data_IF_475804241402
#
_entry.id   IF_475804241402
#
_cell.length_a   1.000
_cell.length_b   1.000
_cell.length_c   1.000
_cell.angle_alpha   90.00
_cell.angle_beta   90.00
_cell.angle_gamma   90.00
#
_symmetry.space_group_name_H-M   'P 1'
#
loop_
_entity.id
_entity.type
_entity.pdbx_description
1 polymer ?
#
# COMPACT_ATOMS: atom_id res chain seq x y z
N UNK A 1 -7.36 -15.21 -28.12
CA UNK A 1 -7.35 -14.07 -27.85
C UNK A 1 -6.39 -13.32 -27.38
N UNK A 2 -5.99 -12.12 -28.15
CA UNK A 2 -4.40 -11.33 -28.33
C UNK A 2 -4.48 -11.06 -26.86
N UNK A 3 -2.48 -11.34 -26.47
CA UNK A 3 -1.93 -10.53 -25.89
C UNK A 3 -1.85 -9.38 -26.27
N UNK A 4 -2.21 -8.10 -25.92
CA UNK A 4 -1.82 -6.72 -26.49
C UNK A 4 -0.49 -6.84 -26.49
N UNK A 5 0.04 -6.79 -27.51
CA UNK A 5 1.34 -6.40 -27.57
C UNK A 5 1.64 -4.71 -27.41
N UNK A 6 1.91 -4.11 -26.43
CA UNK A 6 2.93 -3.05 -26.12
C UNK A 6 3.96 -3.40 -27.27
N UNK A 7 4.35 -2.57 -27.89
CA UNK A 7 5.55 -3.08 -28.72
C UNK A 7 6.78 -2.66 -27.66
N UNK A 8 7.86 -3.31 -27.95
CA UNK A 8 8.80 -3.47 -27.20
C UNK A 8 9.95 -2.37 -27.39
N UNK A 9 9.79 -1.49 -28.34
CA UNK A 9 10.11 0.15 -28.20
C UNK A 9 9.23 0.65 -27.39
N UNK A 10 8.03 0.79 -27.17
CA UNK A 10 7.44 1.58 -26.31
C UNK A 10 7.85 0.94 -24.74
N UNK A 11 7.89 0.05 -24.23
CA UNK A 11 8.94 -0.24 -23.47
C UNK A 11 9.66 -0.05 -22.82
N UNK A 12 10.75 0.09 -23.79
CA UNK A 12 12.20 0.21 -23.41
C UNK A 12 11.98 2.06 -23.20
N UNK A 13 11.57 2.65 -24.20
CA UNK A 13 10.64 4.23 -23.66
C UNK A 13 10.88 4.34 -22.01
N UNK A 14 9.54 3.85 -21.82
CA UNK A 14 9.46 3.80 -20.44
C UNK A 14 9.91 3.16 -19.42
N UNK A 15 11.08 2.31 -19.59
CA UNK A 15 12.25 2.03 -19.10
C UNK A 15 12.90 3.46 -18.30
N UNK A 16 13.53 3.70 -19.51
CA UNK A 16 14.49 5.26 -19.45
C UNK A 16 13.84 6.10 -19.02
N UNK A 17 12.57 6.26 -19.20
CA UNK A 17 12.13 7.52 -18.20
C UNK A 17 11.56 6.97 -16.68
N UNK A 18 11.37 5.96 -16.32
CA UNK A 18 11.48 5.64 -15.17
C UNK A 18 12.50 4.36 -14.97
N UNK A 19 13.67 4.89 -14.58
CA UNK A 19 15.10 4.12 -14.09
C UNK A 19 15.30 3.15 -13.44
N UNK A 20 14.47 3.77 -11.97
CA UNK A 20 14.21 2.55 -10.67
C UNK A 20 13.63 1.94 -10.92
N UNK A 21 12.41 1.67 -11.87
CA UNK A 21 11.25 0.43 -11.88
C UNK A 21 11.99 -0.88 -12.86
N UNK A 22 12.09 -1.74 -12.71
CA UNK A 22 12.76 -3.13 -13.10
C UNK A 22 11.80 -3.85 -13.46
N UNK A 23 10.48 -3.89 -13.66
CA UNK A 23 9.11 -4.19 -14.14
C UNK A 23 8.55 -3.70 -14.65
N UNK A 24 8.38 -3.97 -16.51
CA UNK A 24 7.66 -2.98 -17.33
C UNK A 24 6.47 -2.61 -17.01
N UNK A 25 5.15 -3.73 -16.59
CA UNK A 25 3.97 -3.17 -15.77
C UNK A 25 4.01 -2.21 -14.69
N UNK A 26 4.80 -2.25 -13.90
CA UNK A 26 5.01 -1.08 -12.96
C UNK A 26 5.51 0.24 -13.41
N UNK A 27 6.75 0.41 -14.63
CA UNK A 27 6.03 1.51 -15.31
C UNK A 27 5.76 2.03 -16.32
N UNK A 28 4.68 1.06 -16.70
CA UNK A 28 3.53 1.47 -17.30
C UNK A 28 2.55 2.07 -17.11
N UNK A 29 2.44 1.48 -15.29
CA UNK A 29 1.06 1.96 -14.27
C UNK A 29 2.39 3.29 -13.85
N UNK A 30 3.26 3.78 -13.70
CA UNK A 30 3.93 4.79 -13.16
C UNK A 30 3.98 5.86 -14.45
N UNK A 31 3.66 5.57 -15.12
CA UNK A 31 3.94 6.11 -16.63
C UNK A 31 1.90 7.31 -16.52
N UNK A 32 1.34 6.06 -16.02
CA UNK A 32 -0.32 6.66 -16.21
C UNK A 32 -0.30 8.03 -15.17
N UNK A 33 0.53 7.49 -13.75
CA UNK A 33 -0.11 8.20 -12.69
C UNK A 33 0.62 9.63 -13.01
N UNK A 34 1.76 10.12 -13.99
CA UNK A 34 2.43 10.91 -14.05
C UNK A 34 3.15 11.06 -15.38
N UNK A 35 2.61 12.14 -16.56
CA UNK A 35 2.73 12.03 -17.73
C UNK A 35 4.56 12.71 -17.63
N UNK A 36 4.81 13.33 -16.72
CA UNK A 36 6.10 14.20 -16.28
C UNK A 36 6.96 12.88 -15.20
N UNK A 37 8.44 12.98 -15.29
CA UNK A 37 8.98 11.94 -14.10
C UNK A 37 10.07 13.28 -13.90
N UNK A 38 9.91 13.59 -13.06
CA UNK A 38 10.36 14.77 -11.91
C UNK A 38 11.80 14.12 -11.81
N UNK A 39 12.44 14.43 -12.74
CA UNK A 39 14.12 14.34 -12.67
C UNK A 39 14.99 13.84 -11.55
N UNK A 40 14.51 14.72 -10.51
CA UNK A 40 15.12 15.26 -8.99
C UNK A 40 14.69 13.90 -7.96
N UNK A 41 13.77 13.10 -8.40
CA UNK A 41 13.61 12.12 -7.95
C UNK A 41 14.95 10.92 -8.03
N UNK A 42 14.77 10.96 -9.31
CA UNK A 42 16.49 9.64 -8.97
C UNK A 42 17.14 9.74 -8.36
N UNK A 43 17.31 11.29 -7.70
CA UNK A 43 18.69 10.86 -7.01
C UNK A 43 18.13 10.72 -5.29
N UNK A 44 16.98 10.67 -5.00
CA UNK A 44 16.86 10.51 -3.90
C UNK A 44 16.79 8.72 -3.65
N UNK A 45 15.52 8.24 -4.98
CA UNK A 45 15.92 7.04 -4.98
C UNK A 45 17.25 6.23 -4.60
N UNK A 46 18.28 6.63 -5.23
CA UNK A 46 19.31 5.77 -4.97
C UNK A 46 20.12 5.77 -3.22
N UNK A 47 19.43 6.63 -2.57
CA UNK A 47 19.93 6.11 -0.75
C UNK A 47 18.80 5.03 -0.61
N UNK A 48 20.36 4.43 -0.06
CA UNK A 48 20.16 2.99 1.35
C UNK A 48 18.47 3.07 1.88
N UNK A 49 18.23 4.29 2.40
CA UNK A 49 17.07 4.18 3.06
C UNK A 49 15.69 4.05 2.06
N UNK A 50 15.55 4.60 0.83
CA UNK A 50 14.61 4.36 -0.10
C UNK A 50 15.33 2.80 -1.19
N UNK A 51 16.48 2.49 -1.64
CA UNK A 51 16.24 1.42 -2.07
C UNK A 51 16.18 -0.12 -0.85
N UNK A 52 15.87 0.12 0.58
CA UNK A 52 15.42 -0.45 1.38
C UNK A 52 14.56 -1.40 1.00
N UNK A 53 13.59 -0.21 0.23
CA UNK A 53 12.06 -0.71 0.53
C UNK A 53 11.71 -1.42 -0.95
N UNK A 54 12.48 -1.78 -2.02
CA UNK A 54 12.55 -2.85 -3.10
C UNK A 54 12.97 -4.20 -2.14
N UNK A 55 12.92 -4.53 -1.33
CA UNK A 55 12.83 -5.53 -0.47
C UNK A 55 11.93 -5.78 0.07
N UNK A 56 10.66 -4.70 0.17
CA UNK A 56 9.52 -5.03 1.21
C UNK A 56 8.09 -5.20 -0.02
N UNK A 57 7.50 -6.23 0.28
CA UNK A 57 6.46 -6.09 -0.32
C UNK A 57 5.29 -5.21 0.35
N UNK A 58 4.63 -4.47 -0.83
CA UNK A 58 3.38 -3.71 -0.01
C UNK A 58 2.32 -4.83 0.57
N UNK A 59 2.01 -5.77 -0.04
CA UNK A 59 0.71 -7.03 -0.07
C UNK A 59 1.57 -7.71 1.68
N UNK A 60 2.08 -7.12 2.37
CA UNK A 60 2.26 -7.90 4.18
C UNK A 60 2.43 -9.06 3.95
N UNK A 61 3.91 -9.86 2.97
CA UNK A 61 3.94 -11.07 3.29
C UNK A 61 2.95 -11.87 2.42
N UNK A 62 1.99 -11.79 1.83
CA UNK A 62 1.30 -12.44 1.20
C UNK A 62 1.96 -13.06 -0.07
N UNK A 63 3.01 -12.50 -0.16
CA UNK A 63 3.87 -13.22 -1.90
C UNK A 63 4.44 -14.47 -1.65
N UNK A 64 4.79 -14.72 0.22
CA UNK A 64 5.27 -15.85 0.48
C UNK A 64 4.45 -16.83 0.57
N UNK A 65 3.28 -17.13 0.69
CA UNK A 65 2.45 -18.44 1.00
C UNK A 65 1.20 -18.47 -0.39
N UNK A 66 1.19 -20.06 -0.54
CA UNK A 66 0.34 -20.50 -1.62
C UNK A 66 -1.12 -20.35 -1.75
N UNK A 67 -1.43 -19.62 0.03
CA UNK A 67 -2.60 -19.04 -0.22
C UNK A 67 -3.41 -18.09 -0.62
N UNK A 68 -2.52 -17.13 -1.28
CA UNK A 68 -2.30 -15.95 -2.50
C UNK A 68 -1.88 -16.44 -3.84
N UNK A 69 -2.03 -16.14 -4.72
CA UNK A 69 -1.34 -15.97 -6.05
C UNK A 69 -1.36 -14.96 -6.55
N UNK A 70 -0.73 -14.05 -6.13
CA UNK A 70 -0.08 -12.54 -6.43
C UNK A 70 0.24 -12.72 -7.74
N UNK A 71 0.01 -11.77 -8.70
CA UNK A 71 0.43 -12.12 -10.01
C UNK A 71 1.97 -11.58 -10.09
N UNK A 72 2.20 -10.49 -9.80
CA UNK A 72 3.81 -10.11 -9.80
C UNK A 72 4.05 -9.53 -7.93
N UNK A 73 5.13 -9.14 -7.94
CA UNK A 73 5.60 -8.50 -6.91
C UNK A 73 5.84 -7.08 -6.89
N UNK A 74 4.64 -6.14 -6.19
CA UNK A 74 4.79 -4.85 -6.15
C UNK A 74 5.48 -4.56 -4.58
N UNK A 75 6.53 -3.80 -4.65
CA UNK A 75 7.53 -2.97 -3.72
C UNK A 75 6.78 -2.11 -2.79
N UNK A 76 7.37 -1.90 -1.80
CA UNK A 76 7.51 -0.32 -1.09
C UNK A 76 8.04 0.75 -1.69
N UNK A 77 9.05 0.62 -2.22
CA UNK A 77 9.67 1.50 -3.18
C UNK A 77 8.83 1.75 -4.28
N UNK A 78 8.45 0.71 -5.29
CA UNK A 78 7.32 1.18 -6.26
C UNK A 78 6.05 2.20 -5.98
N UNK A 79 5.43 1.37 -4.37
CA UNK A 79 4.16 2.42 -3.94
C UNK A 79 4.99 3.86 -3.56
N UNK A 80 5.93 3.86 -3.09
CA UNK A 80 6.41 5.65 -2.66
C UNK A 80 6.57 6.21 -3.98
N UNK A 81 6.89 5.67 -4.83
CA UNK A 81 7.30 5.99 -6.11
C UNK A 81 5.94 6.22 -6.87
N UNK A 82 5.13 5.75 -7.08
CA UNK A 82 3.78 6.01 -6.78
C UNK A 82 2.74 7.00 -6.30
N UNK A 83 3.52 7.24 -4.92
CA UNK A 83 2.01 8.25 -4.00
C UNK A 83 3.35 9.44 -4.46
N UNK A 84 4.44 9.45 -4.54
CA UNK A 84 5.44 11.11 -5.36
C UNK A 84 4.60 11.22 -6.78
N UNK A 85 4.93 10.15 -7.24
CA UNK A 85 4.02 10.83 -9.24
C UNK A 85 2.74 11.41 -8.89
N UNK A 86 1.61 10.72 -8.11
CA UNK A 86 0.44 11.40 -7.85
C UNK A 86 0.74 12.83 -7.23
N UNK A 87 1.12 12.88 -6.08
CA UNK A 87 1.73 14.47 -5.58
C UNK A 87 2.55 15.03 -6.77
N UNK A 88 3.23 14.90 -7.52
CA UNK A 88 3.90 15.51 -8.06
C UNK A 88 2.71 15.65 -9.79
N UNK A 89 2.10 15.02 -9.87
CA UNK A 89 1.06 15.40 -10.86
C UNK A 89 -0.06 16.12 -10.90
N UNK A 90 0.01 16.50 -9.32
CA UNK A 90 -1.54 17.49 -9.18
C UNK A 90 -0.75 18.99 -8.40
N UNK A 91 0.55 18.35 -7.74
CA UNK A 91 0.78 19.89 -7.23
C UNK A 91 1.93 20.89 -7.76
N UNK A 92 2.97 19.94 -8.61
CA UNK A 92 4.27 20.28 -8.76
C UNK A 92 5.00 20.78 -7.67
N UNK A 93 4.77 20.53 -6.58
CA UNK A 93 5.42 20.63 -5.66
C UNK A 93 6.26 19.73 -4.98
N UNK A 94 7.85 20.45 -4.86
CA UNK A 94 8.81 19.29 -4.65
C UNK A 94 8.97 18.65 -3.26
N UNK A 95 8.73 19.41 -2.04
CA UNK A 95 8.73 19.20 -0.95
C UNK A 95 7.28 18.62 -0.53
N UNK A 96 6.10 18.62 -1.06
CA UNK A 96 5.30 17.46 -0.98
C UNK A 96 5.63 16.56 -1.23
N UNK A 97 5.73 16.03 -2.84
CA UNK A 97 6.14 14.86 -3.80
C UNK A 97 7.35 14.46 -2.97
N UNK A 98 8.63 14.71 -2.04
CA UNK A 98 9.67 14.21 -1.49
C UNK A 98 8.94 13.47 0.01
N UNK A 99 7.60 14.13 0.03
CA UNK A 99 7.46 13.42 1.65
C UNK A 99 6.57 12.76 1.40
N UNK A 100 5.62 12.20 -0.04
CA UNK A 100 5.52 11.28 -0.45
C UNK A 100 6.19 10.71 -0.54
N UNK A 101 7.15 10.49 -1.11
CA UNK A 101 8.31 9.82 -1.22
C UNK A 101 8.92 8.36 -0.26
N UNK A 102 9.21 9.54 1.06
CA UNK A 102 9.65 9.31 2.16
C UNK A 102 8.84 8.58 2.96
N UNK A 103 7.48 8.54 2.98
CA UNK A 103 6.30 8.09 4.12
C UNK A 103 6.33 7.09 4.71
N UNK A 104 7.02 6.24 4.07
CA UNK A 104 7.07 4.78 3.73
C UNK A 104 8.78 4.44 4.56
N UNK A 105 9.28 4.85 4.85
CA UNK A 105 10.75 4.52 4.75
C UNK A 105 11.22 3.98 6.29
N UNK A 106 10.13 4.15 7.14
CA UNK A 106 10.50 3.52 8.50
C UNK A 106 9.95 2.26 8.37
N UNK A 107 9.22 1.45 7.37
CA UNK A 107 8.42 0.03 7.23
C UNK A 107 9.42 -0.67 7.34
N UNK A 108 9.09 -1.77 8.36
CA UNK A 108 9.94 -3.13 8.77
C UNK A 108 9.58 -4.05 7.09
N UNK A 109 10.10 -5.03 7.25
CA UNK A 109 9.98 -6.31 6.58
C UNK A 109 8.22 -6.95 6.79
N UNK A 110 7.79 -7.47 5.95
CA UNK A 110 6.71 -8.02 5.52
C UNK A 110 5.06 -7.03 6.51
N UNK A 111 5.98 -5.57 6.46
CA UNK A 111 5.13 -3.97 6.25
C UNK A 111 4.18 -4.20 7.73
N UNK A 112 2.63 -3.87 7.62
CA UNK A 112 1.62 -3.89 8.77
C UNK A 112 1.93 -5.42 9.59
N UNK A 113 2.25 -6.09 9.77
CA UNK A 113 3.03 -7.35 10.02
C UNK A 113 3.20 -7.27 11.60
N UNK A 114 4.17 -5.78 11.63
CA UNK A 114 4.54 -5.24 13.01
C UNK A 114 3.31 -5.06 13.81
N UNK A 115 2.21 -4.25 12.81
CA UNK A 115 1.25 -3.92 14.17
C UNK A 115 0.27 -5.24 14.54
N UNK A 116 0.23 -6.11 13.92
CA UNK A 116 -0.32 -7.88 14.49
C UNK A 116 0.90 -7.91 15.44
N UNK A 117 2.02 -7.94 15.17
CA UNK A 117 2.76 -8.35 16.81
C UNK A 117 3.15 -7.40 17.64
N UNK A 118 2.67 -6.36 17.90
CA UNK A 118 2.37 -4.82 18.85
C UNK A 118 1.03 -5.15 18.99
N UNK A 119 -0.05 -6.08 18.60
CA UNK A 119 -1.30 -6.00 19.09
C UNK A 119 -2.16 -4.58 18.55
N UNK A 120 -1.87 -3.74 17.72
CA UNK A 120 -2.59 -2.70 16.94
C UNK A 120 -3.28 -3.05 15.34
N UNK A 121 -3.65 -4.27 15.65
CA UNK A 121 -3.70 -4.19 14.22
C UNK A 121 -5.72 -3.70 13.71
N UNK A 122 -5.82 -2.56 14.73
CA UNK A 122 -6.96 -1.96 14.15
C UNK A 122 -6.37 -0.42 13.94
N UNK A 123 -5.39 -0.14 15.04
CA UNK A 123 -4.83 1.80 14.38
C UNK A 123 -3.88 1.50 13.33
N UNK A 124 -2.62 0.81 13.19
CA UNK A 124 -1.66 0.04 12.57
C UNK A 124 -0.92 1.96 12.26
N UNK A 125 -0.38 1.95 13.23
CA UNK A 125 0.50 3.36 13.22
C UNK A 125 1.56 2.79 13.47
N UNK A 126 2.04 1.49 13.63
CA UNK A 126 3.79 0.78 14.24
C UNK A 126 4.71 1.27 13.22
N UNK A 127 4.42 1.35 11.79
CA UNK A 127 5.02 1.50 10.73
C UNK A 127 5.42 2.55 10.75
N UNK A 128 4.71 4.08 10.97
CA UNK A 128 4.97 5.09 11.13
C UNK A 128 5.92 5.97 12.17
N UNK A 129 5.97 5.21 13.53
CA UNK A 129 6.43 6.04 14.58
C UNK A 129 7.73 6.18 14.12
N UNK A 130 8.66 6.02 13.36
CA UNK A 130 10.21 6.05 13.12
C UNK A 130 10.17 6.58 12.36
N UNK A 131 9.30 6.92 11.42
CA UNK A 131 9.54 7.89 10.02
C UNK A 131 10.33 8.87 10.53
N UNK A 132 9.57 9.75 11.08
CA UNK A 132 10.19 11.39 11.09
C UNK A 132 11.66 10.98 11.86
N UNK A 133 11.99 10.18 12.75
CA UNK A 133 13.27 10.11 13.26
C UNK A 133 14.32 9.29 12.01
N UNK A 134 14.10 8.83 11.13
CA UNK A 134 14.86 8.29 10.32
C UNK A 134 14.86 9.22 9.10
N UNK A 135 14.10 9.98 8.74
CA UNK A 135 13.74 10.91 8.14
C UNK A 135 15.04 12.09 8.35
N UNK A 136 14.76 12.53 9.68
CA UNK A 136 15.59 14.14 10.54
C UNK A 136 17.25 13.53 10.48
N UNK A 137 17.36 11.83 10.81
CA UNK A 137 18.99 11.70 11.36
C UNK A 137 19.64 11.02 10.12
N UNK A 138 19.48 10.77 8.61
CA UNK A 138 19.78 10.43 7.75
C UNK A 138 20.77 11.18 7.17
N UNK A 139 21.75 11.55 7.20
CA UNK A 139 22.77 12.37 6.46
C UNK A 139 22.95 12.28 5.06
N UNK A 140 23.08 11.43 4.72
CA UNK A 140 22.60 11.48 2.93
C UNK A 140 21.49 12.13 2.19
N UNK A 141 20.48 11.82 2.79
CA UNK A 141 19.48 12.60 2.81
C UNK A 141 19.25 13.80 2.58
N UNK A 142 19.67 14.23 3.97
CA UNK A 142 19.91 15.82 4.69
C UNK A 142 20.82 16.61 3.74
N UNK A 143 21.69 15.73 2.94
CA UNK A 143 22.74 16.97 1.69
C UNK A 143 21.57 16.98 0.94
N UNK A 144 21.43 15.86 0.77
CA UNK A 144 20.56 15.83 -1.06
C UNK A 144 19.12 16.74 -0.88
N UNK A 145 18.18 16.81 0.42
CA UNK A 145 17.64 18.38 0.92
C UNK A 145 18.16 19.57 0.81
N UNK A 146 19.17 19.62 1.88
CA UNK A 146 19.95 20.64 1.21
C UNK A 146 20.46 21.79 -0.16
N UNK A 147 20.76 20.57 -1.11
CA UNK A 147 21.16 20.99 -2.30
C UNK A 147 19.48 21.50 -3.16
N UNK A 148 18.42 20.60 -2.54
CA UNK A 148 17.10 21.42 -3.38
C UNK A 148 16.49 22.30 -2.62
N UNK A 149 17.74 23.37 -1.63
CA UNK A 149 16.97 24.13 -0.56
C UNK A 149 16.07 23.87 0.52
N UNK A 150 15.57 22.76 0.45
CA UNK A 150 14.74 22.09 1.44
C UNK A 150 15.26 21.91 2.86
N UNK A 151 14.76 21.38 4.16
CA UNK A 151 15.20 20.46 5.16
C UNK A 151 14.79 19.43 4.91
N UNK A 152 14.78 18.58 6.83
CA UNK A 152 14.16 17.49 7.02
C UNK A 152 12.75 17.77 7.18
N UNK A 153 12.47 18.93 7.94
CA UNK A 153 11.23 19.47 8.39
C UNK A 153 10.09 19.24 7.86
N UNK A 154 10.61 20.15 6.19
CA UNK A 154 9.98 20.08 5.26
C UNK A 154 9.45 18.81 4.53
N UNK A 155 9.91 17.87 5.04
CA UNK A 155 9.16 16.20 4.40
C UNK A 155 9.31 15.33 5.04
N UNK A 156 9.54 15.77 6.50
CA UNK A 156 9.34 14.26 7.51
C UNK A 156 7.85 14.05 8.09
N UNK A 157 6.88 14.88 7.98
CA UNK A 157 5.75 14.93 7.96
C UNK A 157 4.70 14.88 6.70
N UNK A 158 4.07 13.76 6.04
CA UNK A 158 3.44 13.90 5.12
C UNK A 158 1.84 14.05 4.83
N UNK A 159 1.38 14.15 6.21
CA UNK A 159 0.00 14.76 7.00
C UNK A 159 0.13 15.93 6.86
N UNK A 160 0.97 16.74 7.08
CA UNK A 160 0.69 18.04 6.68
C UNK A 160 0.56 18.61 5.23
N UNK A 161 0.43 17.25 4.23
CA UNK A 161 -0.38 18.10 2.65
C UNK A 161 -1.19 16.78 2.76
N UNK A 162 -2.55 17.88 2.36
CA UNK A 162 -3.59 17.07 2.02
C UNK A 162 -4.05 16.03 0.98
N UNK A 163 -2.91 16.41 0.04
CA UNK A 163 -2.81 15.94 -1.27
C UNK A 163 -2.29 14.27 -0.91
N UNK A 164 -1.55 14.30 -0.39
CA UNK A 164 -0.45 13.84 -0.04
C UNK A 164 -1.52 12.31 1.13
N UNK A 165 -1.65 12.95 2.37
CA UNK A 165 -2.81 12.31 3.09
C UNK A 165 -3.41 13.13 3.80
N UNK A 166 -4.40 12.60 4.32
CA UNK A 166 -5.44 12.62 5.13
C UNK A 166 -6.40 11.98 5.55
N UNK A 167 -7.70 12.44 6.45
CA UNK A 167 -8.15 11.23 7.59
C UNK A 167 -9.29 10.69 6.71
N UNK A 168 -9.53 9.57 7.20
CA UNK A 168 -10.58 8.47 5.89
C UNK A 168 -12.01 9.36 6.94
N UNK A 169 -12.86 9.31 5.59
CA UNK A 169 -12.83 8.60 3.45
C UNK A 169 -12.47 9.63 2.88
N UNK A 170 -11.56 10.41 3.46
CA UNK A 170 -11.21 11.33 2.19
C UNK A 170 -10.25 10.30 1.09
N UNK A 171 -9.90 11.25 -0.08
CA UNK A 171 -8.96 10.61 -1.15
C UNK A 171 -7.66 11.06 -1.00
N UNK A 172 -6.50 10.11 -0.81
CA UNK A 172 -5.12 10.97 -0.83
C UNK A 172 -4.74 10.10 -1.73
N UNK A 173 -3.07 10.70 -2.15
CA UNK A 173 -2.63 9.89 -3.00
C UNK A 173 -2.14 8.60 -2.75
N UNK A 174 -1.42 8.75 -1.16
CA UNK A 174 -1.38 7.60 -0.60
C UNK A 174 -2.64 6.08 -0.85
N UNK A 175 -3.78 6.54 -0.72
CA UNK A 175 -5.25 5.90 -0.78
C UNK A 175 -5.25 5.66 -1.99
N UNK A 176 -5.24 6.32 -2.85
CA UNK A 176 -5.26 6.26 -3.87
C UNK A 176 -4.46 5.51 -4.99
N UNK A 177 -2.97 5.36 -4.81
CA UNK A 177 -2.05 4.58 -5.17
C UNK A 177 -2.28 3.12 -4.79
N UNK A 178 -1.93 2.93 -3.66
CA UNK A 178 -2.10 1.17 -2.96
C UNK A 178 -3.56 0.91 -4.13
N UNK A 179 -4.29 1.23 -3.76
CA UNK A 179 -5.58 0.77 -3.80
C UNK A 179 -5.47 0.28 -5.81
N UNK A 180 -4.50 0.80 -6.64
CA UNK A 180 -4.76 0.09 -7.96
C UNK A 180 -3.37 -0.76 -7.63
N UNK A 181 -2.62 -0.85 -7.66
CA UNK A 181 -1.94 -1.94 -7.46
C UNK A 181 -2.13 -3.12 -6.66
N UNK A 182 -3.05 -3.10 -5.64
CA UNK A 182 -3.61 -4.02 -4.53
C UNK A 182 -4.50 -4.75 -5.23
N UNK A 183 -5.18 -4.06 -6.51
CA UNK A 183 -6.84 -5.39 -7.55
C UNK A 183 -5.92 -5.61 -8.55
N UNK A 184 -4.52 -5.12 -8.89
CA UNK A 184 -3.76 -5.50 -10.09
C UNK A 184 -3.08 -6.90 -9.91
N UNK A 185 -2.54 -6.88 -8.52
CA UNK A 185 -2.23 -8.46 -8.13
C UNK A 185 -2.51 -9.02 -7.00
N UNK A 186 -3.84 -8.96 -6.94
CA UNK A 186 -4.44 -9.92 -6.06
C UNK A 186 -5.15 -10.50 -6.79
N UNK A 187 -6.38 -9.17 -7.59
CA UNK A 187 -7.33 -10.70 -7.85
C UNK A 187 -7.45 -10.32 -9.52
N UNK A 188 -6.61 -9.17 -10.11
CA UNK A 188 -6.83 -8.40 -11.26
C UNK A 188 -7.92 -7.77 -11.80
N UNK A 189 -8.55 -7.15 -10.66
CA UNK A 189 -9.73 -6.16 -11.31
C UNK A 189 -9.76 -5.07 -11.74
N UNK A 190 -7.91 -4.43 -11.63
CA UNK A 190 -7.38 -3.65 -12.44
C UNK A 190 -6.70 -3.77 -13.40
N UNK A 191 -7.42 -3.05 -14.45
CA UNK A 191 -6.06 -3.25 -15.51
C UNK A 191 -5.70 -2.25 -15.77
N UNK A 192 -4.31 -1.98 -16.96
CA UNK A 192 -3.68 -0.44 -17.06
C UNK A 192 -4.80 0.30 -17.58
N UNK A 193 -5.41 0.03 -18.63
CA UNK A 193 -6.51 0.51 -19.20
C UNK A 193 -7.83 1.34 -18.54
N UNK A 194 -8.45 0.34 -17.34
CA UNK A 194 -8.82 0.97 -16.05
C UNK A 194 -8.46 1.79 -15.73
N UNK A 195 -7.56 1.89 -14.97
CA UNK A 195 -6.57 2.96 -14.39
C UNK A 195 -6.14 4.03 -15.12
N UNK A 196 -6.22 3.80 -16.20
CA UNK A 196 -5.77 5.43 -17.02
C UNK A 196 -7.13 6.14 -16.97
N UNK A 197 -8.05 4.83 -17.43
CA UNK A 197 -9.65 5.94 -17.97
C UNK A 197 -9.78 6.44 -16.14
N UNK A 198 -10.02 5.31 -15.08
CA UNK A 198 -10.39 6.31 -13.73
C UNK A 198 -9.80 7.19 -13.50
N UNK A 199 -7.97 7.21 -13.72
CA UNK A 199 -7.13 8.07 -12.79
C UNK A 199 -7.31 9.32 -14.03
N UNK A 200 -7.07 9.74 -15.29
CA UNK A 200 -7.38 10.56 -16.25
C UNK A 200 -8.74 10.99 -15.48
N UNK A 201 -9.41 10.89 -14.89
CA UNK A 201 -11.03 11.56 -14.46
C UNK A 201 -10.94 12.46 -12.93
N UNK A 202 -9.60 12.11 -12.76
CA UNK A 202 -9.58 12.67 -11.37
C UNK A 202 -8.77 14.45 -11.45
N UNK A 203 -9.33 14.81 -10.57
CA UNK A 203 -8.65 16.43 -9.92
C UNK A 203 -8.81 16.44 -8.84
N UNK A 204 -8.64 17.84 -8.41
CA UNK A 204 -8.04 18.32 -7.00
C UNK A 204 -9.64 19.60 -7.10
N UNK A 205 -10.70 18.60 -5.96
CA UNK A 205 -11.36 19.35 -5.41
C UNK A 205 -11.72 20.06 -3.83
N UNK A 206 -12.29 21.10 -3.26
CA UNK A 206 -12.05 21.41 -2.09
C UNK A 206 -13.31 20.71 -1.66
N UNK A 207 -12.45 20.40 -0.56
CA UNK A 207 -13.44 19.54 0.45
C UNK A 207 -14.06 20.48 1.90
N UNK A 208 -14.78 19.73 2.50
CA UNK A 208 -15.52 20.70 3.74
C UNK A 208 -14.78 21.74 4.60
N UNK A 209 -12.93 21.22 4.66
CA UNK A 209 -12.42 22.27 5.47
C UNK A 209 -11.23 23.00 4.65
N UNK A 210 -12.19 22.98 3.43
CA UNK A 210 -11.50 23.97 2.44
C UNK A 210 -9.99 23.50 1.98
N UNK A 211 -9.54 22.48 2.04
CA UNK A 211 -8.43 22.01 1.71
C UNK A 211 -8.62 21.25 0.12
N UNK A 212 -7.82 21.09 -0.92
CA UNK A 212 -7.80 20.38 -1.58
C UNK A 212 -7.24 18.98 -0.92
N UNK A 213 -8.13 17.93 -2.01
CA UNK A 213 -7.93 16.73 -1.49
C UNK A 213 -8.43 16.23 -3.27
N UNK A 214 -8.07 15.37 -3.86
CA UNK A 214 -8.32 14.39 -5.05
C UNK A 214 -9.60 13.68 -4.91
N UNK A 215 -10.25 14.05 -5.87
CA UNK A 215 -11.92 13.48 -6.29
C UNK A 215 -12.12 13.51 -8.35
N UNK A 216 -13.34 13.22 -8.37
CA UNK A 216 -13.61 12.75 -9.73
C UNK A 216 -14.18 13.94 -10.08
N UNK A 217 -14.47 13.77 -11.56
CA UNK A 217 -14.69 15.12 -12.18
C UNK A 217 -16.55 14.71 -12.66
N UNK A 218 -16.66 13.06 -13.20
CA UNK A 218 -17.69 12.23 -12.82
C UNK A 218 -18.26 11.28 -11.98
N UNK A 219 -19.57 11.29 -11.66
CA UNK A 219 -20.02 10.15 -10.55
C UNK A 219 -19.86 8.90 -11.02
N UNK A 220 -19.98 8.75 -12.37
CA UNK A 220 -19.36 7.22 -12.78
C UNK A 220 -18.25 6.48 -12.39
N UNK A 221 -17.30 7.82 -12.86
CA UNK A 221 -15.84 6.95 -12.62
C UNK A 221 -15.53 6.86 -11.27
N UNK A 222 -16.16 7.81 -9.88
CA UNK A 222 -16.08 7.92 -8.37
C UNK A 222 -16.42 6.67 -8.22
N UNK A 223 -18.02 6.11 -8.21
CA UNK A 223 -18.66 5.01 -8.62
C UNK A 223 -17.75 3.87 -9.05
N UNK A 224 -17.48 3.43 -9.62
CA UNK A 224 -16.37 2.41 -10.01
C UNK A 224 -15.17 2.57 -9.59
N UNK A 225 -14.52 3.48 -9.03
CA UNK A 225 -13.66 3.40 -8.07
C UNK A 225 -13.84 3.26 -6.84
N UNK A 226 -15.10 3.35 -6.11
CA UNK A 226 -15.34 3.28 -4.93
C UNK A 226 -15.56 1.65 -4.89
N UNK A 227 -16.50 1.44 -6.31
CA UNK A 227 -16.75 -0.23 -5.97
C UNK A 227 -15.57 -1.31 -6.22
N UNK A 228 -14.36 -0.55 -6.19
CA UNK A 228 -13.10 -1.60 -6.75
C UNK A 228 -12.85 -1.05 -5.31
N UNK A 229 -12.64 -0.44 -5.04
CA UNK A 229 -12.12 -0.11 -3.71
C UNK A 229 -12.72 -0.86 -2.21
N UNK A 230 -14.02 -0.73 -2.19
CA UNK A 230 -14.68 -1.59 -1.04
C UNK A 230 -14.50 -3.31 -1.58
N UNK A 231 -14.33 -3.66 -2.83
CA UNK A 231 -14.21 -5.10 -3.39
C UNK A 231 -12.96 -5.30 -2.96
N UNK A 232 -11.80 -4.56 -2.96
CA UNK A 232 -10.20 -4.54 -2.55
C UNK A 232 -10.24 -4.65 -0.90
N UNK A 233 -10.76 -3.52 -0.06
CA UNK A 233 -10.84 -3.52 1.22
C UNK A 233 -11.45 -4.78 2.06
N UNK A 234 -12.49 -5.36 1.20
CA UNK A 234 -13.56 -6.80 1.64
C UNK A 234 -12.03 -7.84 1.83
N UNK A 235 -11.35 -8.08 0.35
CA UNK A 235 -10.16 -8.88 0.73
C UNK A 235 -9.11 -8.65 2.08
N UNK A 236 -9.30 -7.32 2.19
CA UNK A 236 -8.51 -7.04 3.54
C UNK A 236 -9.17 -7.50 4.70
N UNK A 237 -10.20 -7.80 4.98
CA UNK A 237 -11.50 -7.77 6.05
C UNK A 237 -11.33 -9.33 6.25
N UNK A 238 -11.24 -10.62 5.03
CA UNK A 238 -11.27 -11.63 4.99
C UNK A 238 -10.44 -12.39 6.40
N UNK A 239 -10.94 -13.75 6.83
CA UNK A 239 -10.03 -14.19 7.82
C UNK A 239 -8.68 -15.13 7.06
N UNK A 240 -9.24 -15.18 5.77
CA UNK A 240 -7.66 -15.16 5.11
C UNK A 240 -6.39 -14.23 5.11
N UNK A 241 -6.53 -13.27 5.29
CA UNK A 241 -5.99 -11.97 5.58
C UNK A 241 -5.55 -11.54 6.97
N UNK A 242 -6.32 -11.83 7.89
CA UNK A 242 -6.33 -11.36 9.41
C UNK A 242 -5.41 -12.69 9.92
N UNK A 243 -5.71 -14.19 9.27
CA UNK A 243 -4.94 -15.14 10.29
C UNK A 243 -3.24 -15.24 9.16
N UNK A 244 -3.22 -14.73 7.99
CA UNK A 244 -1.58 -14.67 7.38
C UNK A 244 -1.11 -13.78 8.24
N UNK A 245 -1.63 -12.89 8.30
CA UNK A 245 -0.92 -11.74 9.26
C UNK A 245 -0.68 -11.90 10.42
N UNK A 246 -1.39 -12.40 11.16
CA UNK A 246 -1.29 -13.20 12.61
C UNK A 246 -0.44 -14.15 12.60
N UNK A 247 -0.36 -15.20 11.63
CA UNK A 247 0.37 -16.05 12.06
C UNK A 247 2.19 -15.90 11.80
N UNK A 248 1.75 -15.11 10.29
CA UNK A 248 3.55 -14.51 9.83
C UNK A 248 4.23 -13.87 11.37
N UNK A 249 3.16 -12.90 12.12
CA UNK A 249 3.95 -12.08 13.36
C UNK A 249 4.30 -13.13 14.42
N UNK A 250 3.36 -14.53 14.51
CA UNK A 250 3.75 -15.37 15.21
C UNK A 250 5.22 -15.73 15.47
N UNK A 251 5.49 -16.06 13.98
CA UNK A 251 6.60 -16.80 12.85
C UNK A 251 7.96 -15.88 13.52
N UNK A 252 7.30 -14.44 13.44
CA UNK A 252 8.70 -13.31 13.58
C UNK A 252 8.96 -13.34 14.99
N UNK A 253 7.63 -13.38 15.94
CA UNK A 253 8.46 -13.61 17.39
C UNK A 253 8.65 -14.96 17.92
N UNK A 254 8.84 -16.07 16.87
CA UNK A 254 9.23 -17.04 17.65
C UNK A 254 10.80 -16.89 16.98
N UNK A 255 10.87 -16.72 15.77
CA UNK A 255 12.35 -15.96 14.88
C UNK A 255 13.34 -15.20 16.15
N UNK A 256 12.07 -14.26 16.25
CA UNK A 256 13.30 -13.04 17.58
C UNK A 256 13.70 -13.82 19.06
N UNK A 257 12.65 -14.79 19.76
CA UNK A 257 12.88 -15.16 20.49
C UNK A 257 14.00 -16.62 20.55
N UNK A 258 13.91 -17.20 19.16
CA UNK A 258 14.78 -18.46 18.96
C UNK A 258 16.43 -18.04 18.43
N UNK A 259 16.59 -16.94 18.86
CA UNK A 259 18.05 -15.97 17.68
C UNK A 259 17.93 -15.85 16.48
N UNK A 260 17.34 -16.16 15.46
CA UNK A 260 16.91 -16.73 14.21
C UNK A 260 16.93 -15.50 13.78
N UNK A 261 16.34 -14.67 14.54
CA UNK A 261 16.32 -13.04 13.72
C UNK A 261 16.73 -12.24 14.97
N UNK A 262 17.29 -10.84 14.87
CA UNK A 262 16.99 -10.05 15.81
C UNK A 262 15.78 -8.73 15.21
N UNK A 263 15.44 -7.74 16.11
CA UNK A 263 14.64 -6.94 15.82
C UNK A 263 15.46 -6.03 14.71
N UNK A 264 16.28 -5.67 14.88
CA UNK A 264 17.36 -4.84 14.30
C UNK A 264 17.00 -4.80 12.37
N UNK A 265 17.31 -6.29 12.61
CA UNK A 265 17.08 -7.19 11.26
C UNK A 265 15.92 -7.04 10.35
N UNK A 266 14.62 -6.96 11.05
CA UNK A 266 13.27 -6.54 10.44
C UNK A 266 13.15 -5.11 9.60
N UNK A 267 13.97 -4.26 10.12
CA UNK A 267 14.60 -2.90 9.54
C UNK A 267 15.45 -3.15 8.68
N UNK A 268 16.19 -4.26 8.33
CA UNK A 268 17.77 -3.48 7.50
C UNK A 268 17.70 -5.04 6.71
N UNK A 269 17.17 -6.06 6.38
CA UNK A 269 16.92 -7.16 5.80
C UNK A 269 15.83 -7.12 4.50
N UNK A 270 15.76 -7.43 3.90
CA UNK A 270 14.72 -7.77 2.65
C UNK A 270 14.06 -9.52 3.03
N UNK A 271 12.41 -9.04 2.74
CA UNK A 271 11.76 -10.24 3.16
C UNK A 271 12.73 -11.25 2.28
N UNK A 272 13.02 -11.26 1.06
CA UNK A 272 13.72 -12.18 0.51
C UNK A 272 14.79 -12.68 1.08
N UNK A 273 15.70 -12.18 2.30
CA UNK A 273 16.57 -12.63 2.84
C UNK A 273 16.06 -13.95 4.32
N UNK A 274 14.96 -13.21 4.44
CA UNK A 274 14.42 -13.38 5.91
C UNK A 274 14.15 -15.01 5.37
N UNK A 275 13.20 -15.23 4.77
CA UNK A 275 12.71 -16.23 4.12
C UNK A 275 13.56 -17.53 3.48
N UNK A 276 14.77 -16.82 2.91
CA UNK A 276 15.66 -17.81 2.57
C UNK A 276 16.15 -18.42 4.11
N UNK A 277 16.53 -17.28 4.75
CA UNK A 277 17.04 -18.07 6.17
C UNK A 277 15.85 -18.67 7.26
N UNK A 278 14.55 -18.45 6.81
CA UNK A 278 13.99 -19.54 7.34
C UNK A 278 13.74 -20.63 7.04
N UNK A 279 13.97 -20.75 5.45
CA UNK A 279 13.74 -22.01 4.81
C UNK A 279 14.90 -22.56 4.94
N UNK A 280 15.95 -22.43 5.42
CA UNK A 280 17.48 -23.23 5.88
C UNK A 280 17.47 -23.07 7.78
N UNK A 281 16.26 -22.84 7.68
CA UNK A 281 16.31 -23.94 9.27
C UNK A 281 15.68 -25.31 9.82
N UNK A 282 16.36 -25.42 10.27
CA UNK A 282 16.23 -27.32 10.25
C UNK A 282 15.23 -27.77 11.82
N UNK A 283 15.89 -27.22 12.58
CA UNK A 283 15.05 -27.74 14.23
C UNK A 283 13.64 -27.97 13.80
N UNK A 284 13.05 -28.63 15.00
CA UNK A 284 11.88 -29.43 14.84
C UNK A 284 11.10 -28.57 15.98
N UNK A 285 10.61 -27.26 16.00
CA UNK A 285 10.33 -26.63 16.85
C UNK A 285 8.55 -25.87 16.60
N UNK A 286 8.61 -24.81 17.79
CA UNK A 286 7.38 -24.20 17.05
C UNK A 286 7.29 -23.37 16.46
N UNK A 287 8.55 -22.73 16.31
CA UNK A 287 8.74 -21.83 14.43
C UNK A 287 8.62 -22.72 13.30
N UNK A 288 9.39 -23.87 13.18
CA UNK A 288 9.58 -24.60 12.13
C UNK A 288 7.90 -25.15 11.50
N UNK A 289 7.56 -25.47 13.09
CA UNK A 289 6.16 -25.58 12.75
C UNK A 289 4.77 -24.59 12.20
N UNK A 290 4.72 -23.44 12.74
CA UNK A 290 4.44 -22.35 12.13
C UNK A 290 4.70 -21.70 10.63
N UNK A 291 6.17 -21.70 10.63
CA UNK A 291 6.68 -21.22 9.51
C UNK A 291 6.16 -22.33 7.91
N UNK A 292 6.41 -23.66 8.00
CA UNK A 292 6.20 -24.48 7.52
C UNK A 292 4.33 -24.29 7.32
N UNK A 293 3.49 -24.91 8.37
CA UNK A 293 1.94 -23.76 8.19
C UNK A 293 1.46 -22.97 7.19
N UNK A 294 2.52 -21.85 7.07
CA UNK A 294 2.38 -20.43 6.44
C UNK A 294 2.98 -21.14 5.26
N UNK A 295 4.00 -21.41 4.67
CA UNK A 295 4.79 -21.76 3.58
C UNK A 295 3.62 -22.84 3.01
N UNK A 296 2.96 -23.35 3.80
CA UNK A 296 2.35 -24.59 2.82
C UNK A 296 0.92 -24.70 2.57
N UNK A 297 -0.06 -23.93 3.68
CA UNK A 297 -1.38 -23.48 4.12
C UNK A 297 -1.81 -22.99 2.62
N UNK A 298 -2.78 -23.42 1.54
CA UNK A 298 -3.59 -23.38 0.29
C UNK A 298 -5.19 -22.73 0.50
N UNK A 299 -5.89 -23.10 2.09
CA UNK A 299 -6.57 -22.44 2.30
C UNK A 299 -6.99 -22.33 3.79
N UNK A 300 -7.82 -22.22 4.01
CA UNK A 300 -7.91 -22.08 5.65
C UNK A 300 -9.90 -22.87 5.91
N UNK A 301 -9.98 -22.75 7.41
CA UNK A 301 -11.14 -23.49 8.10
C UNK A 301 -11.55 -22.12 8.38
N UNK A 302 -13.29 -21.91 8.01
CA UNK A 302 -14.02 -20.85 8.91
C UNK A 302 -14.93 -21.55 9.96
N UNK A 303 -14.48 -21.15 11.18
CA UNK A 303 -15.48 -21.57 12.05
C UNK A 303 -15.69 -20.59 13.42
N UNK A 304 -17.13 -21.19 14.18
CA UNK A 304 -17.33 -20.32 15.13
C UNK A 304 -16.74 -20.51 16.23
N UNK A 305 -15.61 -21.33 16.87
CA UNK A 305 -15.19 -21.91 17.74
C UNK A 305 -13.76 -21.95 17.60
N UNK A 306 -12.61 -21.94 18.33
CA UNK A 306 -11.27 -22.44 17.95
C UNK A 306 -11.59 -23.83 17.48
N UNK A 307 -10.59 -24.34 16.47
CA UNK A 307 -10.66 -25.58 16.14
C UNK A 307 -9.23 -26.20 17.45
N UNK A 308 -9.71 -27.79 17.51
CA UNK A 308 -7.92 -28.13 18.02
C UNK A 308 -7.06 -28.46 17.22
N UNK A 309 -5.87 -28.13 17.41
CA UNK A 309 -4.90 -28.61 16.96
C UNK A 309 -4.62 -27.60 15.79
N UNK A 310 -5.32 -26.81 15.86
CA UNK A 310 -5.33 -25.26 14.72
C UNK A 310 -4.50 -24.19 15.36
N UNK A 311 -3.86 -23.10 14.52
CA UNK A 311 -3.80 -21.76 14.68
C UNK A 311 -4.78 -21.29 14.31
N UNK A 312 -5.58 -20.32 15.15
CA UNK A 312 -6.97 -19.95 14.82
C UNK A 312 -6.61 -18.67 15.62
N UNK A 313 -7.21 -17.38 14.55
CA UNK A 313 -7.60 -15.74 14.71
C UNK A 313 -8.49 -15.43 14.71
N UNK A 314 -9.12 -14.91 15.81
CA UNK A 314 -10.17 -13.90 15.50
C UNK A 314 -10.08 -12.61 16.24
N UNK A 315 -10.22 -11.51 14.86
CA UNK A 315 -9.22 -10.64 14.89
C UNK A 315 -10.44 -9.67 13.95
N UNK A 316 -10.83 -8.20 14.78
CA UNK A 316 -11.12 -6.77 13.65
C UNK A 316 -9.79 -6.30 13.43
N UNK A 317 -10.02 -6.18 12.35
CA UNK A 317 -8.38 -4.46 11.12
C UNK A 317 -8.93 -3.71 11.14
N UNK A 318 -8.23 -2.43 11.06
CA UNK A 318 -8.48 -1.15 10.12
C UNK A 318 -9.26 -1.50 8.86
N UNK A 319 -10.42 -1.01 9.09
CA UNK A 319 -11.60 -0.85 8.07
C UNK A 319 -11.07 0.46 7.16
N UNK A 320 -10.25 -0.10 6.05
CA UNK A 320 -9.79 0.43 4.55
C UNK A 320 -10.80 1.12 4.01
N UNK A 321 -11.56 2.45 3.57
CA UNK A 321 -12.78 2.84 2.78
C UNK A 321 -12.51 4.20 2.59
N UNK A 322 -13.23 4.34 1.07
CA UNK A 322 -13.39 6.37 1.40
C UNK A 322 -14.94 6.51 0.90
N UNK A 323 -15.38 7.34 0.78
CA UNK A 323 -16.33 8.37 0.08
C UNK A 323 -15.60 9.72 -0.52
N UNK A 324 -14.53 9.40 -1.69
CA UNK A 324 -14.56 10.44 -2.51
C UNK A 324 -15.59 11.54 -3.22
N UNK A 325 -14.75 12.98 -3.32
CA UNK A 325 -15.68 13.62 -3.27
C UNK A 325 -15.60 13.74 -5.14
N UNK A 326 -16.96 14.20 -5.56
CA UNK A 326 -17.03 14.33 -6.91
C UNK A 326 -17.41 15.75 -6.80
N UNK A 327 -17.02 16.49 -8.53
CA UNK A 327 -17.30 17.72 -8.58
C UNK A 327 -18.36 17.81 -9.22
N UNK A 328 -18.63 19.35 -8.90
CA UNK A 328 -20.26 19.97 -9.43
C UNK A 328 -19.73 21.08 -10.59
N UNK A 329 -20.73 20.95 -11.33
CA UNK A 329 -21.30 21.71 -12.17
C UNK A 329 -20.49 23.33 -11.93
N UNK A 330 -19.74 23.96 -12.29
CA UNK A 330 -19.29 25.33 -11.46
C UNK A 330 -18.03 25.79 -12.17
N UNK A 331 -17.20 26.65 -11.75
CA UNK A 331 -15.97 27.06 -12.27
C UNK A 331 -14.97 27.07 -11.54
N UNK A 332 -13.97 25.88 -11.75
CA UNK A 332 -12.67 25.94 -10.96
C UNK A 332 -11.97 27.49 -10.17
N UNK A 333 -11.77 27.26 -9.10
CA UNK A 333 -11.31 29.13 -8.44
C UNK A 333 -10.17 28.73 -7.44
N UNK A 334 -8.94 28.79 -7.68
CA UNK A 334 -7.61 28.63 -7.07
C UNK A 334 -7.21 27.24 -7.38
N UNK A 335 -7.63 26.77 -8.89
CA UNK A 335 -7.44 25.12 -9.03
C UNK A 335 -8.00 23.60 -8.50
N UNK A 336 -9.20 24.61 -7.47
CA UNK A 336 -9.96 23.49 -6.98
C UNK A 336 -11.41 23.56 -7.28
N UNK A 337 -11.76 22.45 -7.88
CA UNK A 337 -13.44 22.49 -7.93
C UNK A 337 -14.11 22.27 -6.66
N UNK A 338 -15.75 22.79 -6.64
CA UNK A 338 -16.72 22.86 -5.83
C UNK A 338 -17.11 21.50 -6.30
N UNK A 339 -17.56 20.75 -5.06
CA UNK A 339 -17.84 19.29 -5.31
C UNK A 339 -18.34 18.78 -3.71
N UNK A 340 -19.13 17.69 -3.81
CA UNK A 340 -19.96 16.96 -2.77
C UNK A 340 -19.54 15.22 -2.67
N UNK A 341 -19.29 14.59 -1.46
CA UNK A 341 -19.42 13.15 -1.30
C UNK A 341 -20.21 12.67 -1.67
N UNK A 342 -19.55 11.23 -2.74
CA UNK A 342 -19.71 10.57 -3.39
C UNK A 342 -21.27 10.09 -3.39
N UNK A 343 -21.39 9.62 -1.07
CA UNK A 343 -22.52 9.09 -0.97
C UNK A 343 -23.37 10.17 -1.10
N UNK A 344 -23.38 10.86 -0.95
CA UNK A 344 -24.84 12.12 -1.15
C UNK A 344 -25.38 12.25 -2.05
N UNK A 345 -24.58 12.11 -3.62
CA UNK A 345 -24.56 12.13 -4.55
C UNK A 345 -25.16 10.86 -5.37
N UNK A 346 -24.48 9.59 -4.81
CA UNK A 346 -24.82 8.59 -5.30
C UNK A 346 -25.59 7.49 -4.14
N UNK A 347 -26.66 7.05 -4.21
CA UNK A 347 -27.29 5.63 -3.02
C UNK A 347 -26.79 4.67 -3.53
N UNK A 348 -26.24 4.62 -4.83
CA UNK A 348 -25.59 3.03 -5.31
C UNK A 348 -24.38 3.26 -4.20
N UNK A 349 -23.45 3.90 -4.07
CA UNK A 349 -21.82 4.47 -3.24
C UNK A 349 -22.30 4.50 -1.71
N UNK A 350 -23.37 4.88 -1.47
CA UNK A 350 -23.68 4.83 0.08
C UNK A 350 -23.99 3.86 0.08
N UNK A 351 -24.55 2.50 -0.28
CA UNK A 351 -25.26 1.24 -0.24
C UNK A 351 -24.01 0.57 0.06
N UNK A 352 -22.97 0.67 -1.01
CA UNK A 352 -21.76 -0.47 -1.27
C UNK A 352 -20.74 0.10 0.16
N UNK A 353 -20.68 1.51 0.26
CA UNK A 353 -20.00 1.62 1.70
C UNK A 353 -20.85 1.27 3.05
N UNK A 354 -21.70 1.34 3.00
CA UNK A 354 -22.58 0.20 4.10
C UNK A 354 -22.32 -0.51 4.23
N UNK A 355 -22.62 -0.88 2.86
CA UNK A 355 -22.51 -2.70 3.23
C UNK A 355 -20.85 -3.50 3.69
N UNK A 356 -19.84 -2.33 3.12
CA UNK A 356 -18.85 -2.74 3.44
C UNK A 356 -18.41 -2.38 5.30
N UNK A 357 -19.12 -1.39 5.19
CA UNK A 357 -18.72 -1.13 6.84
C UNK A 357 -19.46 -2.12 7.36
N UNK A 358 -20.55 -2.66 7.14
CA UNK A 358 -21.47 -3.48 8.29
C UNK A 358 -20.70 -5.15 8.07
N UNK A 359 -19.54 -5.42 7.24
CA UNK A 359 -19.45 -6.81 6.83
C UNK A 359 -18.44 -7.45 8.30
N UNK A 360 -18.65 -8.23 8.31
CA UNK A 360 -17.81 -9.62 9.23
C UNK A 360 -18.40 -10.76 9.15
N UNK A 361 -17.05 -10.99 8.88
CA UNK A 361 -16.25 -12.40 9.06
C UNK A 361 -16.84 -13.50 9.71
N UNK A 362 -16.75 -14.98 9.27
CA UNK A 362 -16.78 -15.50 10.20
C UNK A 362 -15.90 -15.12 11.64
N UNK A 363 -16.17 -16.04 13.39
CA UNK A 363 -15.81 -15.47 14.39
C UNK A 363 -14.36 -15.85 14.21
N UNK A 364 -13.77 -17.06 13.81
CA UNK A 364 -12.28 -17.43 13.63
C UNK A 364 -12.28 -17.92 12.06
N UNK A 365 -11.01 -17.50 11.69
CA UNK A 365 -10.56 -18.65 10.44
C UNK A 365 -9.36 -19.24 11.67
N UNK A 366 -8.95 -20.84 10.58
CA UNK A 366 -8.46 -21.26 11.86
C UNK A 366 -7.24 -22.22 10.74
N UNK A 367 -6.34 -22.38 10.38
CA UNK A 367 -5.35 -23.18 9.81
C UNK A 367 -4.93 -24.67 10.77
N UNK A 368 -5.19 -25.83 10.29
CA UNK A 368 -4.06 -26.91 10.79
C UNK A 368 -2.98 -26.61 10.78
N UNK A 369 -2.33 -27.04 12.05
CA UNK A 369 -0.66 -26.64 11.77
C UNK A 369 0.24 -28.01 11.46
N UNK A 370 0.68 -27.01 10.37
CA UNK A 370 1.53 -28.94 9.96
C UNK A 370 2.64 -29.64 10.78
#
# INVERSE_FOLDING_TARGET
>A
MSENQFDTLTWNVMLEKYPVVSNPSIAAYHAVLSSEYPSFLTKYLTLPLLKRLSGIGLLCGTDWTPLYRNRFYYSRLDHSTGVALIIWHFTHDKAQTLAGLLHDVSTPVFSHVVDFRNGDALTQVSTENENAHMVKTDTALGTLLAEDGLTADDVADYHRYPVADNEVPQLSADRLEYMFPSGMVLDGSWTLEDIADVYGDIVLCRNENNNPEPGFRSRERAEEYCRKFCSIGHILQLNENKLTLQLLAEIINQAVKTGILNEQECYELSERDIIKRFDSYTADDVFSRYYRTFRTMTHIEHAEKPLPSHFCVSLKVKQRYINPLVAEKGKESGGLFPARRLGEVSPYAARIIGDFLSYTDTPYGCVKLA
#
